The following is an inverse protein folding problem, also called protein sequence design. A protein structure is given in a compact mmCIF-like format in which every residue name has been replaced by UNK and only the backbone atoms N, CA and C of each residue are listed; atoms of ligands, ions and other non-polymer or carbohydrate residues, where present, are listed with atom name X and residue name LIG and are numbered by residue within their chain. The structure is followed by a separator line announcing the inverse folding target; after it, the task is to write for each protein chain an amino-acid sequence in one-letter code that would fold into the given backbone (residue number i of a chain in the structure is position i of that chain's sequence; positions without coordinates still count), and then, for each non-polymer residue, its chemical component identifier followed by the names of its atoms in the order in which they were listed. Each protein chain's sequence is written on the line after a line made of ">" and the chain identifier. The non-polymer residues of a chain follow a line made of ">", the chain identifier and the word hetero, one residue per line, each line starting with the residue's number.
data_IF_104430757558
#
_entry.id   IF_104430757558
#
_cell.length_a   1.000
_cell.length_b   1.000
_cell.length_c   1.000
_cell.angle_alpha   90.00
_cell.angle_beta   90.00
_cell.angle_gamma   90.00
#
_symmetry.space_group_name_H-M   'P 1'
#
loop_
_entity.id
_entity.type
_entity.pdbx_description
1 polymer ?
#
# COMPACT_ATOMS: atom_id res chain seq x y z
N UNK A 1 -17.04 4.26 14.61
CA UNK A 1 -15.50 3.79 14.92
C UNK A 1 -15.00 3.44 13.90
N UNK A 2 -13.99 3.33 12.96
CA UNK A 2 -14.24 2.62 11.89
C UNK A 2 -12.48 1.48 11.86
N UNK A 3 -13.06 0.72 12.40
CA UNK A 3 -12.48 -0.61 12.90
C UNK A 3 -12.18 -1.52 11.79
N UNK A 4 -11.11 -2.21 11.48
CA UNK A 4 -11.40 -3.50 10.79
C UNK A 4 -12.84 -4.40 11.38
N UNK A 5 -12.93 -5.29 10.54
CA UNK A 5 -14.21 -6.36 11.27
C UNK A 5 -13.46 -7.16 12.01
N UNK A 6 -14.44 -7.05 13.46
CA UNK A 6 -14.21 -7.94 14.59
C UNK A 6 -12.98 -8.91 14.77
N UNK A 7 -12.12 -8.37 14.99
CA UNK A 7 -11.19 -8.73 15.58
C UNK A 7 -10.44 -8.62 16.94
N UNK A 8 -10.03 -9.19 17.41
CA UNK A 8 -9.50 -9.06 18.94
C UNK A 8 -8.35 -7.57 19.23
N UNK A 9 -7.98 -7.40 17.99
CA UNK A 9 -7.06 -6.40 17.74
C UNK A 9 -7.52 -5.33 16.80
N UNK A 10 -8.22 -4.38 16.72
CA UNK A 10 -9.47 -3.75 15.58
C UNK A 10 -7.58 -3.32 15.24
N UNK A 11 -8.19 -2.77 13.68
CA UNK A 11 -6.71 -1.93 12.86
C UNK A 11 -7.68 -0.80 12.63
N UNK A 12 -7.14 0.18 12.94
CA UNK A 12 -7.77 1.74 12.31
C UNK A 12 -7.22 1.96 10.79
N UNK A 13 -8.13 2.27 9.97
CA UNK A 13 -7.65 2.90 8.82
C UNK A 13 -7.49 4.19 8.53
N UNK A 14 -6.76 4.71 7.64
CA UNK A 14 -6.65 5.99 6.73
C UNK A 14 -6.44 5.93 5.15
N UNK A 15 -6.43 6.93 4.42
CA UNK A 15 -6.77 6.81 2.98
C UNK A 15 -5.26 7.81 3.02
N UNK A 16 -4.58 7.77 1.66
CA UNK A 16 -4.11 8.88 1.31
C UNK A 16 -4.83 9.56 -0.39
N UNK A 17 -4.39 10.86 0.10
CA UNK A 17 -4.78 11.84 -1.25
C UNK A 17 -3.86 11.95 -2.04
N UNK A 18 -4.52 11.84 -3.41
CA UNK A 18 -4.29 12.47 -4.11
C UNK A 18 -3.79 14.12 -4.34
N UNK A 19 -4.31 14.82 -3.65
CA UNK A 19 -4.05 16.44 -3.72
C UNK A 19 -3.85 16.51 -2.67
N UNK A 20 -3.24 17.19 -1.97
CA UNK A 20 -3.30 18.04 -0.38
C UNK A 20 -4.18 18.98 -0.14
N UNK A 21 -4.78 18.65 1.21
CA UNK A 21 -5.70 19.65 2.01
C UNK A 21 -5.19 21.22 2.03
N UNK A 22 -5.83 22.47 1.64
CA UNK A 22 -5.53 23.59 1.67
C UNK A 22 -5.17 24.23 3.46
N UNK A 23 -5.28 23.36 4.18
CA UNK A 23 -5.36 23.80 5.40
C UNK A 23 -5.17 22.53 6.22
N UNK A 24 -4.19 22.52 7.18
CA UNK A 24 -3.90 22.07 8.32
C UNK A 24 -3.17 20.96 8.45
N UNK A 25 -2.66 20.40 9.19
CA UNK A 25 -1.24 19.70 9.98
C UNK A 25 -0.96 18.04 9.18
N UNK A 26 -2.25 17.42 8.81
CA UNK A 26 -2.25 16.62 7.80
C UNK A 26 -2.64 16.77 6.40
N UNK A 27 -1.65 17.20 5.60
CA UNK A 27 -2.19 17.57 4.45
C UNK A 27 -2.62 16.33 3.28
N UNK A 28 -2.31 15.46 3.17
CA UNK A 28 -2.32 14.16 2.40
C UNK A 28 -2.98 12.77 3.36
N UNK A 29 -3.28 13.02 4.62
CA UNK A 29 -3.83 11.75 5.39
C UNK A 29 -5.15 12.21 5.67
N UNK A 30 -6.21 11.32 5.58
CA UNK A 30 -7.58 11.34 6.06
C UNK A 30 -7.67 10.04 6.96
N UNK A 31 -8.51 9.77 7.87
CA UNK A 31 -8.74 8.94 9.08
C UNK A 31 -7.65 8.97 10.32
N UNK A 32 -7.51 7.63 10.67
CA UNK A 32 -7.57 7.29 12.26
C UNK A 32 -5.78 7.82 12.17
N UNK A 33 -4.95 8.00 11.88
CA UNK A 33 -3.48 8.08 12.27
C UNK A 33 -2.93 9.18 12.08
N UNK A 34 -1.86 9.49 13.25
CA UNK A 34 -0.42 10.20 14.02
C UNK A 34 0.69 9.90 13.45
N UNK A 35 1.14 10.73 13.66
CA UNK A 35 3.00 10.63 12.97
C UNK A 35 3.43 9.95 14.60
N UNK A 36 3.80 9.14 14.01
CA UNK A 36 4.93 8.16 15.08
C UNK A 36 4.12 6.37 14.78
N UNK A 37 2.75 6.50 14.53
CA UNK A 37 2.04 5.08 14.46
C UNK A 37 2.47 4.71 12.95
N UNK A 38 2.46 3.32 13.28
CA UNK A 38 3.19 1.79 12.42
C UNK A 38 2.02 1.46 11.32
N UNK A 39 2.28 1.95 10.10
CA UNK A 39 1.27 1.23 9.41
C UNK A 39 2.10 0.36 7.90
N UNK A 40 0.96 -0.23 7.37
CA UNK A 40 1.18 -1.05 6.25
C UNK A 40 0.46 -0.46 5.33
N UNK A 41 0.92 0.05 3.87
CA UNK A 41 -0.13 0.50 2.96
C UNK A 41 -0.62 -0.54 2.21
N UNK A 42 -1.77 -0.70 1.77
CA UNK A 42 -2.53 -1.02 0.63
C UNK A 42 -3.40 -1.35 -0.60
N UNK A 43 -2.64 -1.52 -1.44
CA UNK A 43 -3.27 -1.54 -2.84
C UNK A 43 -4.22 -2.51 -3.45
N UNK A 44 -5.11 -2.56 -4.25
CA UNK A 44 -5.76 -3.29 -4.93
C UNK A 44 -4.55 -4.10 -6.19
N UNK A 45 -4.44 -3.15 -6.96
CA UNK A 45 -3.50 -3.75 -8.37
C UNK A 45 -1.92 -2.51 -8.34
N UNK A 46 -0.70 -3.08 -8.26
CA UNK A 46 0.80 -2.56 -8.98
C UNK A 46 0.36 -2.99 -10.70
N UNK A 47 0.81 -1.75 -11.11
CA UNK A 47 1.40 -1.62 -12.76
C UNK A 47 2.53 -1.52 -12.58
N UNK A 48 2.86 -0.33 -12.85
CA UNK A 48 4.10 0.77 -12.70
C UNK A 48 4.49 0.69 -11.02
N UNK A 49 3.73 0.34 -10.30
CA UNK A 49 3.72 0.80 -8.54
C UNK A 49 4.60 2.43 -8.35
N UNK A 50 3.98 3.17 -9.01
CA UNK A 50 4.13 4.84 -8.94
C UNK A 50 3.42 5.54 -7.72
N UNK A 51 2.34 4.98 -8.09
CA UNK A 51 0.64 5.46 -6.94
C UNK A 51 0.76 4.83 -5.65
N UNK A 52 1.72 3.48 -5.52
CA UNK A 52 2.22 2.98 -4.04
C UNK A 52 3.15 3.69 -3.52
N UNK A 53 4.41 3.86 -4.59
CA UNK A 53 5.72 4.57 -4.10
C UNK A 53 5.18 5.67 -4.07
N UNK A 54 4.23 6.79 -4.08
CA UNK A 54 3.89 8.19 -4.08
C UNK A 54 2.90 8.06 -2.61
N UNK A 55 2.46 6.92 -2.56
CA UNK A 55 1.46 6.90 -1.07
C UNK A 55 2.40 6.50 0.19
N UNK A 56 3.86 5.81 0.07
CA UNK A 56 4.49 5.83 0.86
C UNK A 56 5.63 6.61 1.37
N UNK A 57 5.79 7.62 0.29
CA UNK A 57 6.49 8.99 0.45
C UNK A 57 5.53 10.09 1.01
N UNK A 58 4.29 10.08 0.89
CA UNK A 58 3.02 10.97 1.54
C UNK A 58 2.93 10.13 3.14
N UNK A 59 3.19 8.83 3.22
CA UNK A 59 3.10 8.61 4.80
C UNK A 59 4.17 8.93 5.54
N UNK A 60 5.94 8.96 4.57
CA UNK A 60 6.83 9.27 5.36
C UNK A 60 6.94 10.80 5.63
N UNK A 61 6.22 11.71 4.69
CA UNK A 61 6.00 13.03 4.91
C UNK A 61 5.29 13.59 6.19
N UNK A 62 4.25 12.76 6.07
CA UNK A 62 3.17 13.20 7.59
C UNK A 62 3.66 12.15 8.92
N UNK A 63 4.81 12.00 8.90
CA UNK A 63 5.68 11.25 10.08
C UNK A 63 5.24 9.71 10.23
N UNK A 64 4.57 9.17 9.12
CA UNK A 64 4.61 7.71 9.78
C UNK A 64 5.55 6.50 9.61
N UNK A 65 5.34 5.98 10.12
CA UNK A 65 6.51 4.37 10.27
C UNK A 65 6.13 3.84 9.55
N UNK A 66 6.17 3.20 8.07
CA UNK A 66 5.75 2.32 7.23
C UNK A 66 6.38 1.04 7.75
N UNK A 67 5.71 0.01 7.52
CA UNK A 67 6.21 -1.07 7.77
C UNK A 67 6.45 -2.32 6.58
N UNK A 68 5.55 -1.66 5.41
CA UNK A 68 5.62 -2.54 4.73
C UNK A 68 4.52 -1.86 3.59
N UNK A 69 4.09 -2.40 2.26
CA UNK A 69 2.88 -2.64 1.20
C UNK A 69 2.71 -3.74 1.02
N UNK A 70 1.21 -4.07 0.99
CA UNK A 70 0.76 -5.03 0.07
C UNK A 70 -0.02 -5.26 -0.86
N UNK A 71 -0.08 -5.36 -1.89
CA UNK A 71 -1.35 -5.32 -3.28
C UNK A 71 -2.12 -6.96 -3.64
N UNK A 72 -3.34 -6.55 -3.86
CA UNK A 72 -3.63 -7.82 -4.35
C UNK A 72 -3.43 -8.29 -5.00
N UNK A 73 -3.06 -7.87 -6.25
CA UNK A 73 -2.37 -8.15 -7.76
C UNK A 73 -0.83 -7.25 -8.35
N UNK A 74 -0.24 -8.05 -8.39
CA UNK A 74 0.97 -7.61 -9.06
C UNK A 74 1.07 -7.93 -10.87
N UNK A 75 0.76 -6.95 -11.39
CA UNK A 75 0.49 -7.14 -13.34
C UNK A 75 1.49 -7.61 -13.56
N UNK A 76 2.65 -7.35 -13.01
CA UNK A 76 4.39 -7.74 -13.77
C UNK A 76 4.63 -6.95 -14.89
N UNK A 77 4.53 -5.23 -15.04
CA UNK A 77 4.42 -4.44 -15.61
C UNK A 77 5.39 -3.33 -15.35
N UNK A 78 6.11 -2.59 -15.81
CA UNK A 78 7.17 -1.78 -16.12
C UNK A 78 7.75 -1.46 -14.95
N UNK A 79 8.74 -2.74 -14.51
CA UNK A 79 9.08 -3.10 -13.29
C UNK A 79 8.73 -2.46 -12.16
N UNK A 80 7.22 -2.58 -12.14
CA UNK A 80 6.44 -1.93 -10.79
C UNK A 80 6.83 -2.38 -9.68
N UNK A 81 6.86 -3.73 -9.47
CA UNK A 81 7.70 -4.48 -7.87
C UNK A 81 8.90 -3.82 -7.94
N UNK A 82 9.63 -3.98 -8.37
CA UNK A 82 10.73 -3.79 -8.44
C UNK A 82 11.21 -2.31 -7.74
N UNK A 83 10.47 -1.26 -8.64
CA UNK A 83 10.27 0.42 -8.09
C UNK A 83 10.24 0.41 -6.74
N UNK A 84 8.89 -0.27 -6.11
CA UNK A 84 8.21 -0.34 -4.90
C UNK A 84 9.07 -0.73 -3.72
N UNK A 85 9.17 -2.00 -4.27
CA UNK A 85 10.85 -2.60 -3.20
C UNK A 85 11.87 -1.65 -3.18
N UNK A 86 12.29 -0.85 -4.24
CA UNK A 86 13.70 0.03 -3.82
C UNK A 86 13.43 1.01 -3.00
N UNK A 87 11.88 1.76 -2.74
CA UNK A 87 10.87 2.48 -2.62
C UNK A 87 11.06 2.00 -0.88
N UNK A 88 11.16 0.84 -0.97
CA UNK A 88 10.69 0.48 1.09
C UNK A 88 12.03 0.61 1.51
N UNK A 89 13.61 -0.72 0.37
CA UNK A 89 14.49 -0.46 0.82
C UNK A 89 15.04 0.16 1.85
N UNK A 90 14.88 1.66 1.43
CA UNK A 90 15.33 2.96 1.65
C UNK A 90 14.80 2.54 3.98
N UNK A 91 13.68 2.20 3.71
CA UNK A 91 12.66 2.39 5.16
C UNK A 91 13.11 1.21 6.17
N UNK A 92 13.80 0.07 5.00
CA UNK A 92 13.41 -0.79 6.03
C UNK A 92 12.22 -2.46 5.94
N UNK A 93 11.40 -1.69 4.97
CA UNK A 93 10.28 -2.64 4.65
C UNK A 93 10.26 -2.92 3.74
N UNK A 94 8.91 -4.52 3.81
CA UNK A 94 8.81 -5.25 2.52
C UNK A 94 7.58 -5.47 1.71
N UNK A 95 7.75 -5.52 0.76
CA UNK A 95 6.81 -5.47 -0.61
C UNK A 95 5.96 -7.07 -0.59
N UNK A 96 4.75 -7.12 -0.62
CA UNK A 96 3.91 -8.76 -1.03
C UNK A 96 2.67 -8.28 -2.03
N UNK A 97 2.93 -8.66 -2.76
CA UNK A 97 1.56 -9.48 -3.56
C UNK A 97 0.73 -10.88 -3.46
N UNK A 98 -0.24 -10.95 -3.05
CA UNK A 98 -1.22 -11.93 -3.05
C UNK A 98 -0.92 -12.71 -3.91
N UNK A 99 -1.43 -11.90 -5.51
CA UNK A 99 -1.01 -12.78 -7.04
C UNK A 99 -0.17 -12.27 -7.91
N UNK A 100 0.57 -13.14 -8.70
CA UNK A 100 0.66 -12.34 -9.41
C UNK A 100 -0.09 -12.38 -11.22
N UNK A 101 0.25 -11.58 -12.13
CA UNK A 101 -0.34 -11.70 -13.06
C UNK A 101 -0.23 -13.62 -13.92
N UNK A 102 1.41 -13.76 -13.65
CA UNK A 102 0.96 -15.03 -14.13
C UNK A 102 0.94 -16.17 -13.30
N UNK A 103 0.30 -16.21 -12.25
CA UNK A 103 -0.10 -17.20 -11.32
C UNK A 103 -1.43 -16.69 -11.88
N UNK A 104 -2.00 -16.09 -11.72
CA UNK A 104 -3.62 -16.20 -12.28
C UNK A 104 -4.00 -16.45 -13.92
N UNK A 105 -3.37 -16.40 -14.36
CA UNK A 105 -3.27 -16.75 -16.00
C UNK A 105 -2.93 -17.98 -15.88
N UNK A 106 -2.00 -18.65 -15.18
CA UNK A 106 -2.08 -20.25 -14.82
C UNK A 106 -2.90 -20.80 -14.26
N UNK A 107 -3.52 -20.24 -13.74
CA UNK A 107 -4.86 -20.78 -12.41
C UNK A 107 -5.85 -20.88 -13.79
N UNK A 108 -6.25 -19.53 -14.46
CA UNK A 108 -7.33 -19.41 -15.27
C UNK A 108 -7.36 -20.71 -16.80
N UNK A 109 -5.78 -20.80 -16.89
CA UNK A 109 -5.61 -21.36 -17.99
C UNK A 109 -5.57 -23.65 -17.78
N UNK A 110 -5.50 -23.67 -16.44
CA UNK A 110 -5.37 -24.19 -15.98
C UNK A 110 -6.77 -25.32 -15.77
N UNK A 111 -7.53 -24.19 -14.86
CA UNK A 111 -9.02 -24.49 -14.48
C UNK A 111 -10.18 -24.85 -15.39
N UNK A 112 -9.61 -24.84 -16.70
CA UNK A 112 -11.00 -24.46 -17.07
C UNK A 112 -10.79 -25.77 -18.28
N UNK A 113 -10.09 -27.16 -17.74
CA UNK A 113 -10.51 -28.24 -18.00
C UNK A 113 -10.91 -29.16 -17.06
#
# INVERSE_FOLDING_TARGET
>A
CYHSARTSRPLSWFSVRKTAKAHGARRWLEGSVVAGDAVVVVEDVITSGSALVDAVRKCGEEGLRVLGAVALVDREEDDGRARVEAALASLGATFHALFTRTELEYAWRTGRQ
#
